data_IF_941475829676
#
_entry.id   IF_941475829676
#
_cell.length_a   1.000
_cell.length_b   1.000
_cell.length_c   1.000
_cell.angle_alpha   90.00
_cell.angle_beta   90.00
_cell.angle_gamma   90.00
#
_symmetry.space_group_name_H-M   'P 1'
#
loop_
_entity.id
_entity.type
_entity.pdbx_description
1 polymer ?
#
# COMPACT_ATOMS: atom_id res chain seq x y z
N UNK A 1 -13.09 8.59 -19.56
CA UNK A 1 -12.97 6.92 -19.84
C UNK A 1 -11.49 6.58 -18.87
N UNK A 2 -10.37 7.77 -18.69
CA UNK A 2 -9.24 6.82 -18.15
C UNK A 2 -9.40 7.40 -16.21
N UNK A 3 -10.26 8.25 -15.90
CA UNK A 3 -10.84 8.24 -14.82
C UNK A 3 -11.72 7.49 -14.11
N UNK A 4 -12.45 6.45 -15.36
CA UNK A 4 -13.12 5.82 -14.30
C UNK A 4 -12.46 4.60 -14.35
N UNK A 5 -11.41 4.51 -14.82
CA UNK A 5 -10.85 2.93 -14.74
C UNK A 5 -9.56 3.64 -13.87
N UNK A 6 -9.01 4.40 -13.08
CA UNK A 6 -8.21 4.50 -12.22
C UNK A 6 -8.85 4.56 -10.69
N UNK A 7 -10.69 4.77 -10.75
CA UNK A 7 -11.37 4.92 -9.58
C UNK A 7 -11.75 3.18 -9.59
N UNK A 8 -11.83 2.74 -10.59
CA UNK A 8 -12.30 1.22 -10.94
C UNK A 8 -11.19 0.53 -10.43
N UNK A 9 -10.00 0.84 -10.71
CA UNK A 9 -8.70 0.08 -10.29
C UNK A 9 -8.77 0.30 -8.77
N UNK A 10 -8.81 1.12 -8.27
CA UNK A 10 -8.88 1.75 -6.90
C UNK A 10 -10.03 1.16 -6.02
N UNK A 11 -11.74 1.18 -6.28
CA UNK A 11 -12.69 -0.22 -6.56
C UNK A 11 -12.32 -1.52 -6.55
N UNK A 12 -11.77 -1.79 -7.53
CA UNK A 12 -11.37 -3.55 -7.86
C UNK A 12 -10.07 -4.22 -6.66
N UNK A 13 -9.30 -2.80 -6.51
CA UNK A 13 -8.28 -3.28 -5.32
C UNK A 13 -8.66 -3.68 -4.12
N UNK A 14 -9.61 -2.87 -4.06
CA UNK A 14 -10.47 -2.80 -2.96
C UNK A 14 -11.48 -4.01 -2.68
N UNK A 15 -11.85 -4.02 -3.61
CA UNK A 15 -12.99 -5.17 -3.58
C UNK A 15 -12.10 -6.47 -3.78
N UNK A 16 -10.67 -6.62 -4.32
CA UNK A 16 -10.24 -8.45 -4.50
C UNK A 16 -9.65 -8.54 -2.96
N UNK A 17 -9.36 -6.93 -2.03
CA UNK A 17 -8.84 -7.35 -0.52
C UNK A 17 -10.08 -7.87 -0.25
N UNK A 18 -10.96 -7.59 0.13
CA UNK A 18 -12.64 -7.65 0.37
C UNK A 18 -12.82 -9.20 -0.15
N UNK A 19 -12.48 -9.61 -1.55
CA UNK A 19 -12.82 -11.37 -2.23
C UNK A 19 -11.83 -11.83 -1.24
N UNK A 20 -10.39 -11.61 -1.06
CA UNK A 20 -9.27 -12.05 -0.64
C UNK A 20 -9.77 -12.70 0.66
N UNK A 21 -10.45 -11.67 1.42
CA UNK A 21 -10.06 -12.17 3.00
C UNK A 21 -11.76 -13.04 2.74
N UNK A 22 -13.16 -12.84 2.15
CA UNK A 22 -13.76 -13.19 2.26
C UNK A 22 -13.35 -14.85 1.76
N UNK A 23 -12.61 -15.17 1.28
CA UNK A 23 -12.25 -16.45 0.62
C UNK A 23 -11.46 -17.12 1.35
N UNK A 24 -10.81 -16.50 2.23
CA UNK A 24 -9.93 -17.08 3.43
C UNK A 24 -10.77 -17.53 4.44
N UNK A 25 -11.93 -17.07 4.41
CA UNK A 25 -12.90 -17.11 5.96
C UNK A 25 -13.82 -18.33 5.43
N UNK A 26 -14.13 -18.47 4.16
CA UNK A 26 -14.44 -19.57 3.49
C UNK A 26 -13.61 -20.53 3.47
N UNK A 27 -12.42 -20.90 3.47
CA UNK A 27 -11.53 -21.89 3.91
C UNK A 27 -11.51 -22.50 5.18
N UNK A 28 -11.66 -21.56 6.27
CA UNK A 28 -11.42 -22.02 7.52
C UNK A 28 -12.71 -23.25 7.76
N UNK A 29 -13.79 -23.29 6.92
CA UNK A 29 -15.33 -23.72 7.16
C UNK A 29 -14.73 -24.92 6.55
N UNK A 30 -14.42 -25.01 5.29
CA UNK A 30 -14.35 -26.27 4.86
C UNK A 30 -12.43 -26.99 5.17
N UNK A 31 -12.81 -28.02 6.01
CA UNK A 31 -11.56 -28.74 6.70
C UNK A 31 -11.01 -29.54 5.51
N UNK A 32 -9.66 -29.24 4.75
CA UNK A 32 -9.09 -30.01 4.21
C UNK A 32 -7.75 -29.48 4.46
N UNK A 33 -7.18 -30.60 5.13
CA UNK A 33 -5.94 -30.77 5.41
C UNK A 33 -5.09 -30.79 4.39
N UNK A 34 -4.24 -29.54 4.09
CA UNK A 34 -2.80 -29.51 3.45
C UNK A 34 -1.84 -29.36 4.71
N UNK A 35 -0.63 -29.91 4.21
CA UNK A 35 0.37 -30.27 5.10
C UNK A 35 0.47 -28.91 5.87
N UNK A 36 1.30 -29.11 7.00
CA UNK A 36 1.64 -27.94 7.94
C UNK A 36 3.00 -26.99 7.28
N UNK A 37 2.58 -26.36 6.53
CA UNK A 37 2.92 -24.83 6.49
C UNK A 37 3.49 -24.17 8.04
N UNK A 38 4.77 -23.71 8.28
CA UNK A 38 4.97 -23.48 9.50
C UNK A 38 4.06 -21.91 10.29
N UNK A 39 2.76 -22.06 9.67
CA UNK A 39 1.99 -21.34 10.28
C UNK A 39 1.34 -21.41 11.65
N UNK A 40 1.18 -22.62 11.81
CA UNK A 40 1.19 -22.82 13.42
C UNK A 40 2.04 -22.32 14.50
N UNK A 41 2.74 -21.31 14.44
CA UNK A 41 3.83 -21.46 15.18
C UNK A 41 2.42 -19.91 16.08
N UNK A 42 1.87 -19.08 15.55
CA UNK A 42 0.99 -18.01 16.19
C UNK A 42 -0.49 -18.37 16.37
N UNK A 43 -0.72 -18.26 17.40
CA UNK A 43 -2.69 -18.50 17.76
C UNK A 43 -2.77 -17.70 16.62
N UNK A 44 -4.38 -17.33 16.46
CA UNK A 44 -5.00 -16.57 15.64
C UNK A 44 -5.34 -15.12 16.32
N UNK A 45 -5.53 -15.19 17.63
CA UNK A 45 -5.46 -14.14 18.39
C UNK A 45 -4.60 -12.97 18.24
N UNK A 46 -2.78 -13.55 18.40
CA UNK A 46 -1.97 -13.16 18.39
C UNK A 46 -1.52 -12.63 16.96
N UNK A 47 -1.63 -13.52 15.27
CA UNK A 47 -2.09 -12.84 14.44
C UNK A 47 -2.73 -11.35 14.25
N UNK A 48 -3.94 -11.60 14.97
CA UNK A 48 -4.92 -10.80 14.58
C UNK A 48 -4.28 -9.08 15.23
N UNK A 49 -3.56 -9.18 16.62
CA UNK A 49 -2.98 -8.53 16.97
C UNK A 49 -1.84 -7.61 16.14
N UNK A 50 -1.43 -8.45 15.75
CA UNK A 50 -0.10 -8.36 14.57
C UNK A 50 -0.53 -7.69 13.73
N UNK A 51 -1.35 -7.78 13.06
CA UNK A 51 -2.24 -7.31 11.61
C UNK A 51 -2.41 -6.11 12.10
N UNK A 52 -3.19 -5.70 13.30
CA UNK A 52 -3.89 -4.04 14.22
C UNK A 52 -2.41 -3.36 13.94
N UNK A 53 -1.51 -4.10 14.67
CA UNK A 53 -0.03 -3.43 15.13
C UNK A 53 0.54 -2.62 13.61
N UNK A 54 0.56 -3.61 12.53
CA UNK A 54 0.71 -3.36 11.51
C UNK A 54 0.01 -2.21 10.40
N UNK A 55 -1.27 -2.32 10.03
CA UNK A 55 -2.05 -1.76 9.71
C UNK A 55 -2.12 -0.01 10.23
N UNK A 56 -1.92 0.05 12.53
CA UNK A 56 -1.77 1.01 12.67
C UNK A 56 -0.77 1.82 12.33
N UNK A 57 0.60 1.52 11.73
CA UNK A 57 1.72 2.20 11.56
C UNK A 57 1.61 2.17 10.13
N UNK A 58 1.44 1.52 9.41
CA UNK A 58 0.86 1.87 7.78
C UNK A 58 -0.27 2.61 7.39
N UNK A 59 -1.23 3.02 8.06
CA UNK A 59 -2.38 3.72 8.02
C UNK A 59 -2.72 4.87 8.76
N UNK A 60 -1.80 5.22 10.18
CA UNK A 60 -2.01 6.31 10.95
C UNK A 60 -0.74 6.76 10.95
N UNK A 61 0.42 6.36 10.41
CA UNK A 61 1.92 7.18 10.62
C UNK A 61 2.23 6.97 9.41
N UNK A 62 3.38 7.93 8.72
CA UNK A 62 4.16 8.09 8.39
C UNK A 62 5.53 7.59 8.05
N UNK A 63 5.85 6.68 9.11
CA UNK A 63 7.01 6.37 9.87
C UNK A 63 7.47 5.30 8.46
N UNK A 64 6.44 4.53 7.76
CA UNK A 64 7.21 4.26 6.73
C UNK A 64 7.41 4.68 5.00
N UNK A 65 7.23 6.18 4.77
CA UNK A 65 7.71 7.07 3.96
C UNK A 65 9.63 7.55 4.57
N UNK A 66 10.04 6.88 5.73
CA UNK A 66 11.47 6.79 5.93
C UNK A 66 12.49 5.81 4.99
N UNK A 67 13.03 6.52 4.26
CA UNK A 67 14.25 5.63 3.37
C UNK A 67 14.74 4.20 3.68
N UNK A 68 15.06 3.93 5.16
CA UNK A 68 15.61 3.56 6.21
C UNK A 68 14.56 2.39 6.67
N UNK A 69 12.76 2.30 6.05
CA UNK A 69 12.13 1.80 6.73
C UNK A 69 12.05 0.13 6.45
N UNK A 70 12.03 -0.54 7.45
CA UNK A 70 12.32 -1.95 6.78
C UNK A 70 11.13 -2.93 7.62
N UNK A 71 11.50 -4.19 7.35
CA UNK A 71 10.58 -4.94 8.18
C UNK A 71 10.78 -5.24 9.77
N UNK A 72 12.27 -4.82 9.96
CA UNK A 72 12.45 -4.75 11.29
C UNK A 72 12.19 -3.33 11.93
N UNK A 73 12.28 -2.11 11.35
CA UNK A 73 12.00 -1.43 12.10
C UNK A 73 10.38 -1.29 12.13
N UNK A 74 9.22 -1.98 11.22
CA UNK A 74 8.29 -2.33 11.58
C UNK A 74 7.93 -3.34 12.78
N UNK A 75 8.65 -4.28 12.77
CA UNK A 75 8.60 -5.32 13.74
C UNK A 75 9.10 -4.77 15.38
N UNK A 76 10.09 -3.94 15.32
CA UNK A 76 10.25 -3.11 16.70
C UNK A 76 9.35 -2.28 17.13
N UNK A 77 8.30 -1.71 16.28
CA UNK A 77 7.65 -0.28 16.50
C UNK A 77 6.30 -1.30 16.92
N UNK A 78 5.95 -2.60 17.05
CA UNK A 78 4.73 -3.14 17.10
C UNK A 78 4.97 -4.21 18.16
N UNK A 79 6.61 -3.88 18.72
CA UNK A 79 6.71 -4.85 19.22
C UNK A 79 6.87 -6.08 19.21
N UNK A 80 7.19 -6.89 18.03
CA UNK A 80 7.50 -8.31 17.45
C UNK A 80 8.55 -8.48 16.90
N UNK A 81 8.71 -9.34 15.85
CA UNK A 81 9.95 -9.86 15.51
C UNK A 81 9.74 -10.46 13.46
N UNK A 82 10.81 -9.69 13.12
CA UNK A 82 10.77 -9.90 11.82
C UNK A 82 10.32 -10.92 10.45
N UNK A 83 10.55 -12.46 11.31
CA UNK A 83 9.51 -13.76 11.14
C UNK A 83 8.03 -13.97 11.17
N UNK A 84 7.76 -13.37 12.27
CA UNK A 84 6.20 -13.05 12.61
C UNK A 84 5.80 -11.72 11.52
N UNK A 85 6.20 -10.75 11.62
CA UNK A 85 5.38 -9.87 10.73
C UNK A 85 5.89 -10.02 9.65
N UNK A 86 6.60 -10.70 8.77
CA UNK A 86 6.69 -11.09 7.22
C UNK A 86 5.69 -12.27 7.03
N UNK A 87 5.25 -12.95 8.07
CA UNK A 87 4.39 -14.26 7.84
C UNK A 87 3.19 -13.58 7.99
N UNK A 88 2.91 -13.09 8.90
CA UNK A 88 1.45 -12.56 8.77
C UNK A 88 1.39 -11.54 7.56
N UNK A 89 2.47 -10.41 6.57
CA UNK A 89 2.06 -10.24 5.72
C UNK A 89 1.63 -11.18 4.67
N UNK A 90 2.61 -11.71 4.60
CA UNK A 90 2.74 -13.21 3.43
C UNK A 90 1.17 -13.65 3.63
N UNK A 91 0.46 -13.75 4.56
CA UNK A 91 -0.75 -14.79 4.48
C UNK A 91 -1.79 -13.92 4.65
N UNK A 92 -2.03 -12.29 5.26
CA UNK A 92 -2.66 -11.44 4.79
C UNK A 92 -2.79 -11.08 3.54
N UNK A 93 -2.11 -10.25 2.68
CA UNK A 93 -1.79 -9.90 1.55
C UNK A 93 -1.29 -10.56 0.72
N UNK A 94 -0.63 -11.87 0.82
CA UNK A 94 -0.86 -12.61 -0.25
C UNK A 94 0.87 -11.70 -1.00
N UNK A 95 1.48 -11.06 -0.54
CA UNK A 95 2.63 -10.31 -0.85
C UNK A 95 3.73 -10.09 0.47
N UNK A 96 4.96 -10.28 -0.44
CA UNK A 96 6.10 -10.02 0.96
C UNK A 96 5.94 -8.35 1.06
N UNK A 97 6.57 -7.99 2.30
CA UNK A 97 6.30 -6.98 3.12
C UNK A 97 7.12 -5.86 2.38
N UNK A 98 8.12 -5.98 1.11
CA UNK A 98 8.64 -4.89 0.19
C UNK A 98 7.78 -4.40 -0.80
N UNK A 99 6.38 -5.89 -1.74
CA UNK A 99 5.10 -5.67 -2.06
C UNK A 99 4.69 -4.51 -1.41
N UNK A 100 3.92 -4.73 -0.23
CA UNK A 100 3.32 -4.16 0.29
C UNK A 100 3.74 -2.78 0.86
N UNK A 101 5.23 -2.37 1.33
CA UNK A 101 5.56 -1.15 1.47
C UNK A 101 5.42 -0.03 0.43
N UNK A 102 6.06 -0.88 -0.64
CA UNK A 102 5.73 0.19 -1.82
C UNK A 102 4.07 0.06 -2.42
N UNK A 103 3.39 -0.83 -1.89
CA UNK A 103 1.86 0.06 -2.35
C UNK A 103 1.62 0.99 -1.23
N UNK A 104 2.27 0.90 -0.52
CA UNK A 104 1.68 2.31 0.62
C UNK A 104 2.30 3.40 0.49
N UNK A 105 3.45 2.90 -0.40
CA UNK A 105 4.51 4.43 -0.28
C UNK A 105 3.60 5.21 -1.58
N UNK A 106 3.46 4.21 -2.84
CA UNK A 106 2.75 4.53 -4.06
C UNK A 106 1.45 5.49 -4.04
N UNK A 107 0.74 4.99 -3.14
CA UNK A 107 -0.62 4.86 -2.52
C UNK A 107 -0.62 7.01 -1.96
N UNK A 108 0.41 6.74 -0.68
CA UNK A 108 0.80 8.32 -0.34
C UNK A 108 1.31 9.05 -1.27
N UNK A 109 2.18 8.57 -2.47
CA UNK A 109 2.56 9.76 -3.43
C UNK A 109 1.76 10.22 -4.28
N UNK A 110 0.53 8.90 -5.22
CA UNK A 110 -0.67 9.57 -5.02
C UNK A 110 -1.52 11.16 -4.51
N UNK A 111 -1.55 10.65 -3.35
CA UNK A 111 -2.14 11.71 -2.66
C UNK A 111 -1.14 12.78 -2.33
N UNK A 112 -0.45 12.80 -2.25
CA UNK A 112 0.80 13.77 -2.49
C UNK A 112 1.04 14.80 -3.71
N UNK A 113 0.99 13.65 -4.47
CA UNK A 113 0.67 14.84 -6.55
C UNK A 113 -0.50 15.36 -6.74
N UNK A 114 -1.83 14.99 -5.99
CA UNK A 114 -2.90 14.93 -6.12
C UNK A 114 -3.48 16.08 -4.78
N UNK A 115 -2.76 16.66 -3.81
CA UNK A 115 -3.41 17.52 -2.53
C UNK A 115 -3.18 19.03 -3.21
N UNK A 116 -4.02 19.78 -2.74
CA UNK A 116 -3.87 21.26 -3.00
C UNK A 116 -2.84 21.85 -1.44
N UNK A 117 -2.33 20.89 -0.91
CA UNK A 117 -1.35 21.06 0.40
C UNK A 117 -0.54 22.03 -0.30
N UNK A 118 -0.25 23.62 -0.01
CA UNK A 118 1.49 24.08 -0.26
C UNK A 118 2.37 23.52 -0.74
N UNK A 119 2.49 22.30 0.82
CA UNK A 119 3.82 21.86 0.96
C UNK A 119 4.20 20.94 -0.19
N UNK A 120 3.31 20.53 -0.56
CA UNK A 120 3.26 19.28 -1.85
C UNK A 120 3.11 19.97 -3.35
N UNK A 121 2.31 20.69 -3.39
CA UNK A 121 1.64 21.44 -4.83
C UNK A 121 3.41 21.91 -5.82
N UNK A 122 4.05 22.47 -5.14
CA UNK A 122 5.34 22.82 -5.77
C UNK A 122 6.64 22.26 -6.07
N UNK A 123 6.07 20.42 -5.63
CA UNK A 123 7.27 19.23 -5.33
C UNK A 123 7.66 18.81 -6.55
N UNK A 124 8.80 18.88 -6.86
CA UNK A 124 9.28 17.84 -8.69
C UNK A 124 8.98 16.91 -8.35
N UNK A 125 8.61 15.89 -9.12
CA UNK A 125 8.51 14.67 -9.34
C UNK A 125 9.57 13.97 -8.59
N UNK A 126 10.59 13.96 -8.25
CA UNK A 126 11.53 13.47 -7.67
C UNK A 126 11.78 13.82 -6.48
N UNK A 127 11.06 14.99 -5.98
CA UNK A 127 11.14 15.05 -4.59
C UNK A 127 9.92 14.47 -3.81
N UNK A 128 8.81 14.42 -4.45
CA UNK A 128 7.58 13.60 -4.24
C UNK A 128 8.49 12.27 -3.46
N UNK A 129 8.69 11.56 -4.60
CA UNK A 129 9.57 10.61 -4.29
C UNK A 129 10.26 10.28 -3.51
N UNK A 130 11.51 11.37 -3.04
CA UNK A 130 12.12 10.97 -1.89
C UNK A 130 11.26 11.38 -0.49
N UNK A 131 10.05 12.12 -0.53
CA UNK A 131 9.06 12.29 0.50
C UNK A 131 8.53 11.21 1.09
N UNK A 132 8.28 10.01 -0.12
CA UNK A 132 7.66 9.14 0.26
C UNK A 132 8.65 7.57 0.34
N UNK A 133 9.89 7.55 0.45
CA UNK A 133 10.82 7.29 0.43
C UNK A 133 11.68 6.55 -0.18
N UNK A 134 11.36 7.04 -1.57
CA UNK A 134 12.53 6.57 -2.44
C UNK A 134 14.03 6.57 -2.43
N UNK A 135 14.92 6.29 -2.60
CA UNK A 135 16.52 6.84 -2.54
C UNK A 135 16.38 7.19 -4.33
N UNK A 136 15.74 6.73 -5.27
CA UNK A 136 16.17 7.04 -7.01
C UNK A 136 14.44 7.35 -7.38
N UNK A 137 14.63 8.33 -8.47
CA UNK A 137 13.49 8.61 -8.84
C UNK A 137 13.30 7.59 -9.60
N UNK A 138 14.34 7.17 -10.37
CA UNK A 138 14.16 5.98 -11.25
C UNK A 138 13.70 4.72 -10.65
N UNK A 139 13.88 4.42 -9.55
CA UNK A 139 12.96 3.62 -8.92
C UNK A 139 11.56 3.89 -8.65
N UNK A 140 11.53 5.05 -8.07
CA UNK A 140 10.27 5.48 -7.56
C UNK A 140 9.20 5.22 -8.95
N UNK A 141 9.47 6.06 -10.21
CA UNK A 141 8.91 5.75 -11.39
C UNK A 141 8.63 4.78 -11.96
N UNK A 142 9.33 3.80 -11.54
CA UNK A 142 8.93 2.11 -11.98
C UNK A 142 8.06 1.76 -11.47
N UNK A 143 8.28 1.65 -9.80
CA UNK A 143 6.83 1.11 -8.77
C UNK A 143 5.96 1.80 -9.03
N UNK A 144 6.02 3.29 -9.05
CA UNK A 144 4.62 3.81 -9.38
C UNK A 144 3.80 3.54 -10.57
N UNK A 145 4.53 3.33 -12.08
CA UNK A 145 4.10 2.71 -12.94
C UNK A 145 3.30 1.40 -13.11
N UNK A 146 3.96 0.55 -12.12
CA UNK A 146 3.18 -0.92 -11.68
C UNK A 146 2.57 -0.90 -10.83
N UNK A 147 2.08 0.13 -10.21
CA UNK A 147 1.16 0.13 -9.31
C UNK A 147 -0.35 0.66 -9.99
N UNK A 148 0.28 1.94 -10.52
CA UNK A 148 -1.10 2.68 -11.32
C UNK A 148 -1.47 2.70 -12.94
N UNK A 149 0.04 1.97 -13.36
CA UNK A 149 0.18 2.31 -15.07
C UNK A 149 0.37 2.83 -15.68
N UNK A 150 0.77 3.88 -14.47
CA UNK A 150 1.14 5.63 -15.72
C UNK A 150 1.97 6.05 -14.80
N UNK A 151 2.79 7.06 -15.32
CA UNK A 151 3.94 8.02 -14.89
C UNK A 151 3.51 8.61 -14.23
N UNK A 152 4.12 9.14 -12.64
CA UNK A 152 3.55 10.18 -11.75
C UNK A 152 3.46 11.78 -12.90
N UNK A 153 4.22 11.85 -14.13
CA UNK A 153 4.04 13.07 -14.66
C UNK A 153 2.75 12.91 -15.31
N UNK A 154 1.87 12.15 -15.89
CA UNK A 154 0.99 11.91 -16.54
C UNK A 154 0.13 11.53 -15.78
N UNK A 155 0.01 10.74 -14.01
CA UNK A 155 -1.13 10.92 -13.24
C UNK A 155 -1.30 11.99 -12.39
N UNK A 156 -0.30 13.13 -12.60
CA UNK A 156 -0.43 14.41 -11.99
C UNK A 156 -1.11 15.42 -13.21
N UNK A 157 -0.82 15.59 -14.66
CA UNK A 157 -1.52 15.90 -15.14
C UNK A 157 -2.95 15.42 -15.78
N UNK A 158 -3.08 14.40 -15.32
CA UNK A 158 -4.75 14.16 -15.55
C UNK A 158 -5.95 14.23 -14.29
N UNK A 159 -5.03 14.53 -13.36
CA UNK A 159 -5.66 14.81 -12.00
C UNK A 159 -6.10 16.46 -11.75
N UNK A 160 -4.89 17.19 -12.46
CA UNK A 160 -5.11 18.62 -12.68
C UNK A 160 -6.02 18.66 -13.59
N UNK A 161 -6.37 18.05 -15.42
CA UNK A 161 -7.33 18.22 -15.67
C UNK A 161 -8.76 17.85 -15.42
N UNK A 162 -8.85 17.01 -14.52
CA UNK A 162 -10.53 16.05 -14.30
C UNK A 162 -10.82 17.11 -13.34
N UNK A 163 -10.11 17.87 -12.91
CA UNK A 163 -10.29 18.54 -11.34
C UNK A 163 -10.99 20.47 -12.33
N UNK A 164 -10.24 20.68 -13.06
CA UNK A 164 -10.78 21.57 -13.77
C UNK A 164 -11.59 21.57 -14.56
N UNK A 165 -12.11 20.52 -15.42
CA UNK A 165 -13.55 20.08 -15.66
C UNK A 165 -14.46 20.01 -15.13
N UNK A 166 -14.28 19.27 -13.63
CA UNK A 166 -15.62 19.64 -12.57
C UNK A 166 -15.87 20.79 -12.19
N UNK A 167 -15.25 21.68 -12.33
CA UNK A 167 -14.92 23.52 -11.81
C UNK A 167 -15.77 24.34 -12.71
N UNK A 168 -14.99 23.86 -13.77
CA UNK A 168 -16.01 24.14 -15.63
C UNK A 168 -17.31 23.97 -16.22
N UNK A 169 -17.70 22.76 -15.09
CA UNK A 169 -18.87 21.84 -15.79
C UNK A 169 -20.05 22.40 -14.57
N UNK A 170 -20.55 22.72 -13.76
CA UNK A 170 -21.47 24.04 -12.66
C UNK A 170 -21.74 24.84 -12.66
#
# INVERSE_FOLDING_TARGET
MLLFYVVRQKRDLEASYRKLYDINRSHVETGEKKAPRATNLLKEDQKQLLLDGIRRVMEETDEYCQPEFTVATLAKLIDSNERYVSMVVNDHFGKSFTEVLNDYRIKKACERLTTNNAKYAQLTIAAIGQSVGYKSQTTFVKQFRKCTGLTPSVYQKFVAEDRRNKETGS
#
